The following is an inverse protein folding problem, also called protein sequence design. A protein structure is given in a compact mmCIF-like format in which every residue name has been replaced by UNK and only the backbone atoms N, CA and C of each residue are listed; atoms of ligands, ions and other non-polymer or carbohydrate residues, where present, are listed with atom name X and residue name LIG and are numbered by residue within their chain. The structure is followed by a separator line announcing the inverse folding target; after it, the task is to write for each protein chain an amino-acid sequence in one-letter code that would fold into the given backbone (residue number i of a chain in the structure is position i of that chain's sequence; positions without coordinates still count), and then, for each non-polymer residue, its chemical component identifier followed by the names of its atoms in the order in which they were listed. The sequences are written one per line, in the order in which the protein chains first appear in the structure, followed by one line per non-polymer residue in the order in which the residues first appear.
data_IF_143274526589
#
_entry.id   IF_143274526589
#
_cell.length_a   1.000
_cell.length_b   1.000
_cell.length_c   1.000
_cell.angle_alpha   90.00
_cell.angle_beta   90.00
_cell.angle_gamma   90.00
#
_symmetry.space_group_name_H-M   'P 1'
#
loop_
_entity.id
_entity.type
_entity.pdbx_description
1 polymer ?
#
# COMPACT_ATOMS: atom_id res chain seq x y z
N UNK A 1 -5.57 23.97 16.23
CA UNK A 1 -5.61 23.34 14.69
C UNK A 1 -4.20 22.79 14.66
N UNK A 2 -3.88 21.44 14.69
CA UNK A 2 -2.47 21.32 14.81
C UNK A 2 -2.59 21.39 13.13
N UNK A 3 -1.05 21.89 12.80
CA UNK A 3 -0.98 22.07 11.31
C UNK A 3 -0.85 20.45 10.67
N UNK A 4 -1.51 20.00 9.78
CA UNK A 4 -1.69 18.94 9.24
C UNK A 4 -0.61 19.15 7.74
N UNK A 5 0.63 18.23 7.74
CA UNK A 5 1.57 18.31 6.59
C UNK A 5 2.25 16.93 6.28
N UNK A 6 1.64 17.08 4.54
CA UNK A 6 2.16 15.35 4.03
C UNK A 6 0.93 15.20 2.74
N UNK A 7 1.43 14.06 2.02
CA UNK A 7 0.83 13.71 1.09
C UNK A 7 -0.83 13.60 1.77
N UNK A 8 -1.49 14.35 0.77
CA UNK A 8 -3.23 14.10 1.48
C UNK A 8 -3.92 14.84 2.25
N UNK A 9 -3.13 16.04 2.44
CA UNK A 9 -3.13 17.46 3.18
C UNK A 9 -4.58 18.39 2.98
N UNK A 10 -4.95 17.76 1.51
CA UNK A 10 -6.13 18.24 0.96
C UNK A 10 -7.13 17.72 1.19
N UNK A 11 -7.49 16.23 1.16
CA UNK A 11 -8.43 15.82 1.93
C UNK A 11 -8.69 16.66 3.02
N UNK A 12 -8.91 17.02 3.67
CA UNK A 12 -8.97 17.45 5.19
C UNK A 12 -9.24 19.32 5.26
N UNK A 13 -8.14 19.99 4.85
CA UNK A 13 -8.31 21.21 5.14
C UNK A 13 -8.39 22.03 3.47
N UNK A 14 -8.22 21.62 2.07
CA UNK A 14 -8.40 21.82 0.68
C UNK A 14 -6.86 22.18 0.85
N UNK A 15 -5.60 22.23 1.31
CA UNK A 15 -4.50 22.77 0.99
C UNK A 15 -4.38 21.91 -0.09
N UNK A 16 -3.88 22.48 -1.34
CA UNK A 16 -3.37 22.04 -2.18
C UNK A 16 -2.11 21.58 -2.43
N UNK A 17 -2.24 19.88 -3.12
CA UNK A 17 -0.60 19.27 -3.22
C UNK A 17 0.34 19.77 -3.68
N UNK A 18 1.25 20.22 -3.39
CA UNK A 18 2.27 20.54 -4.67
C UNK A 18 2.68 19.59 -5.53
N UNK A 19 2.50 19.65 -6.50
CA UNK A 19 3.62 18.64 -7.76
C UNK A 19 4.59 18.48 -7.33
N UNK A 20 5.36 17.32 -7.15
CA UNK A 20 6.80 17.12 -6.60
C UNK A 20 7.28 15.89 -7.67
N UNK A 21 7.96 16.37 -8.59
CA UNK A 21 8.41 15.38 -10.12
C UNK A 21 8.59 14.12 -9.49
N UNK A 22 9.50 14.34 -8.34
CA UNK A 22 10.62 13.20 -7.92
C UNK A 22 9.24 11.87 -7.29
N UNK A 23 8.34 12.30 -7.03
CA UNK A 23 7.05 11.34 -6.22
C UNK A 23 6.16 11.01 -7.48
N UNK A 24 6.46 11.09 -8.99
CA UNK A 24 5.13 11.38 -9.86
C UNK A 24 5.75 9.56 -10.46
N UNK A 25 6.96 8.97 -10.29
CA UNK A 25 7.29 7.69 -10.64
C UNK A 25 6.76 6.45 -9.93
N UNK A 26 7.15 7.07 -8.48
CA UNK A 26 6.13 6.20 -7.07
C UNK A 26 4.27 6.59 -7.56
N UNK A 27 3.84 7.22 -7.61
CA UNK A 27 2.81 7.45 -7.49
C UNK A 27 1.87 6.66 -8.89
N UNK A 28 2.72 6.82 -10.10
CA UNK A 28 2.57 6.56 -11.48
C UNK A 28 2.61 4.55 -11.33
N UNK A 29 3.27 3.79 -10.75
CA UNK A 29 3.29 2.49 -10.27
C UNK A 29 2.53 1.97 -9.48
N UNK A 30 1.80 3.11 -7.98
CA UNK A 30 0.56 2.34 -7.53
C UNK A 30 -0.53 2.59 -8.91
N UNK A 31 -0.85 3.73 -9.58
CA UNK A 31 -1.75 3.68 -10.51
C UNK A 31 -1.72 2.90 -11.45
N UNK A 32 -0.89 2.43 -11.78
CA UNK A 32 -1.14 1.55 -13.21
C UNK A 32 -1.34 0.10 -12.56
N UNK A 33 -0.73 -0.04 -11.22
CA UNK A 33 -1.19 -1.54 -10.85
C UNK A 33 -2.48 -1.75 -10.38
N UNK A 34 -3.23 -1.04 -9.47
CA UNK A 34 -4.10 -0.50 -8.87
C UNK A 34 -5.29 -0.73 -10.04
N UNK A 35 -4.75 -0.11 -11.34
CA UNK A 35 -6.25 -0.06 -12.16
C UNK A 35 -6.27 -1.60 -12.88
N UNK A 36 -5.30 -2.53 -12.47
CA UNK A 36 -5.66 -3.83 -12.79
C UNK A 36 -5.86 -4.69 -11.87
N UNK A 37 -6.11 -3.90 -10.77
CA UNK A 37 -6.69 -4.60 -9.59
C UNK A 37 -8.20 -4.84 -9.22
N UNK A 38 -8.82 -5.96 -8.71
CA UNK A 38 -9.98 -5.38 -7.95
C UNK A 38 -10.12 -5.79 -6.35
N UNK A 39 -9.04 -6.77 -5.77
CA UNK A 39 -9.50 -6.32 -4.25
C UNK A 39 -8.01 -5.96 -3.45
N UNK A 40 -7.73 -5.02 -3.36
CA UNK A 40 -6.61 -4.16 -2.50
C UNK A 40 -6.53 -4.43 -0.95
N UNK A 41 -5.01 -5.21 -0.47
CA UNK A 41 -4.78 -4.53 0.96
C UNK A 41 -4.03 -3.51 1.26
N UNK A 42 -4.29 -2.48 2.09
CA UNK A 42 -3.31 -1.20 2.15
C UNK A 42 -2.63 -1.50 3.53
N UNK A 43 -1.19 -1.35 3.94
CA UNK A 43 -0.69 -1.11 5.46
C UNK A 43 -0.32 0.30 5.54
N UNK A 44 -0.62 0.84 6.20
CA UNK A 44 -0.79 2.32 6.15
C UNK A 44 -1.40 3.18 5.58
N UNK A 45 -2.07 4.22 6.06
CA UNK A 45 -3.28 5.38 5.30
C UNK A 45 -2.68 6.35 5.37
N UNK A 46 -2.38 6.60 6.83
CA UNK A 46 -1.85 8.34 6.90
C UNK A 46 -3.15 9.34 6.16
N UNK A 47 -2.66 9.85 5.74
CA UNK A 47 -3.66 11.18 5.12
C UNK A 47 -4.73 10.32 3.76
N UNK A 48 -4.86 9.50 3.96
CA UNK A 48 -5.45 8.41 2.18
C UNK A 48 -5.02 9.01 0.81
N UNK A 49 -3.72 9.57 0.34
CA UNK A 49 -3.37 9.80 -0.67
C UNK A 49 -2.90 8.83 -1.70
N UNK A 50 -2.62 7.41 -1.36
CA UNK A 50 -1.98 6.50 -1.98
C UNK A 50 -3.94 5.49 -2.34
N UNK A 51 -4.77 5.65 -0.89
CA UNK A 51 -6.04 5.55 -1.38
C UNK A 51 -7.07 6.44 -2.56
N UNK A 52 -6.77 7.67 -2.50
CA UNK A 52 -7.31 8.38 -3.73
C UNK A 52 -7.03 8.12 -4.92
N UNK A 53 -5.47 7.65 -5.36
CA UNK A 53 -4.70 7.79 -7.00
C UNK A 53 -5.28 6.34 -6.80
N UNK A 54 -5.78 5.20 -6.14
CA UNK A 54 -5.67 3.51 -6.47
C UNK A 54 -7.31 3.91 -6.85
N UNK A 55 -8.04 4.73 -5.84
CA UNK A 55 -9.62 4.68 -6.34
C UNK A 55 -9.95 5.35 -7.98
N UNK A 56 -8.79 6.71 -7.92
CA UNK A 56 -8.73 6.78 -9.60
C UNK A 56 -8.37 6.17 -10.66
N UNK A 57 -7.95 5.43 -10.49
CA UNK A 57 -7.34 4.37 -11.55
C UNK A 57 -7.76 3.50 -11.40
N UNK A 58 -8.83 2.81 -10.60
CA UNK A 58 -10.31 1.95 -10.43
C UNK A 58 -11.37 2.36 -9.69
N UNK A 59 -12.12 3.12 -9.93
CA UNK A 59 -13.45 3.70 -9.60
C UNK A 59 -14.14 2.19 -8.70
N UNK A 60 -13.85 1.33 -9.33
CA UNK A 60 -14.41 -0.40 -8.85
C UNK A 60 -13.80 -0.61 -7.49
N UNK A 61 -12.62 -0.88 -7.93
CA UNK A 61 -11.87 -1.11 -6.36
C UNK A 61 -12.28 -1.18 -4.75
N UNK A 62 -11.89 -2.49 -4.40
CA UNK A 62 -12.50 -2.40 -3.35
C UNK A 62 -10.75 -3.37 -2.42
N UNK A 63 -10.63 -1.92 -1.36
CA UNK A 63 -9.68 -1.87 -0.88
C UNK A 63 -10.01 -2.06 0.63
N UNK A 64 -9.03 -2.80 1.42
CA UNK A 64 -9.03 -3.03 2.92
C UNK A 64 -8.08 -2.60 3.02
N UNK A 65 -8.08 -1.52 4.17
CA UNK A 65 -7.03 -0.70 4.74
C UNK A 65 -6.26 -0.96 6.35
N UNK A 66 -5.90 -0.89 6.49
CA UNK A 66 -5.52 -0.84 7.59
C UNK A 66 -4.35 0.03 8.60
N UNK A 67 -4.59 0.87 9.24
CA UNK A 67 -3.92 1.72 9.96
C UNK A 67 -3.67 1.90 11.64
N UNK A 68 -2.65 2.20 12.08
CA UNK A 68 -2.47 2.18 13.42
C UNK A 68 -3.57 3.18 14.92
N UNK A 69 -3.62 4.16 13.62
CA UNK A 69 -4.45 5.49 14.06
C UNK A 69 -5.41 5.96 13.11
N UNK A 70 -6.37 6.34 13.72
CA UNK A 70 -7.69 6.89 12.65
C UNK A 70 -7.59 8.60 13.02
N UNK A 71 -6.41 9.38 13.32
CA UNK A 71 -6.53 10.62 13.28
C UNK A 71 -6.67 11.18 12.08
N UNK A 72 -5.93 10.68 11.10
CA UNK A 72 -5.61 11.66 9.84
C UNK A 72 -6.62 10.48 8.67
N UNK A 73 -6.33 9.51 8.81
CA UNK A 73 -6.93 7.99 8.43
C UNK A 73 -8.38 8.10 8.08
N UNK A 74 -9.46 8.13 9.10
CA UNK A 74 -10.39 8.19 9.17
C UNK A 74 -11.25 9.72 8.91
N UNK A 75 -10.86 11.32 8.60
CA UNK A 75 -11.15 12.09 7.90
C UNK A 75 -10.90 11.77 6.48
N UNK A 76 -9.98 11.31 6.07
CA UNK A 76 -9.52 11.49 4.80
C UNK A 76 -10.24 9.68 3.80
N UNK A 77 -10.61 8.90 4.62
CA UNK A 77 -11.55 8.18 4.10
C UNK A 77 -13.24 8.16 3.97
N UNK A 78 -13.77 9.51 5.50
CA UNK A 78 -14.83 9.82 4.84
C UNK A 78 -15.13 10.94 3.87
N UNK A 79 -14.15 11.61 3.50
CA UNK A 79 -13.76 12.24 2.15
C UNK A 79 -13.96 11.59 1.17
N UNK A 80 -13.48 10.24 0.74
CA UNK A 80 -13.03 9.85 0.05
C UNK A 80 -14.43 8.63 -0.48
N UNK A 81 -15.16 8.23 0.53
CA UNK A 81 -16.34 7.86 0.41
C UNK A 81 -17.23 8.43 -0.07
N UNK A 82 -17.63 9.67 -0.01
CA UNK A 82 -17.86 10.64 -0.59
C UNK A 82 -18.39 10.43 -2.16
N UNK A 83 -17.46 10.13 -2.30
CA UNK A 83 -16.69 10.15 -4.10
C UNK A 83 -16.92 8.88 -4.49
N UNK A 84 -16.45 7.80 -3.45
CA UNK A 84 -15.75 6.59 -3.98
C UNK A 84 -17.02 5.39 -3.10
N UNK A 85 -18.28 5.34 -3.24
CA UNK A 85 -19.37 4.99 -2.15
C UNK A 85 -18.89 3.03 -2.24
N UNK A 86 -19.12 2.82 -1.03
CA UNK A 86 -18.77 1.34 -0.15
C UNK A 86 -17.56 0.80 -1.37
N UNK A 87 -16.03 1.57 -0.97
CA UNK A 87 -15.13 1.42 -1.84
C UNK A 87 -13.94 0.99 -0.89
N UNK A 88 -14.09 1.43 0.21
CA UNK A 88 -13.08 1.41 1.31
C UNK A 88 -13.68 0.27 2.35
N UNK A 89 -12.89 -0.24 3.24
CA UNK A 89 -12.98 -1.21 4.01
C UNK A 89 -11.70 -0.87 5.40
N UNK A 90 -12.02 0.72 6.49
CA UNK A 90 -11.08 0.44 7.17
C UNK A 90 -11.16 -0.01 8.49
N UNK A 91 -9.93 -1.09 9.01
CA UNK A 91 -9.69 -1.22 9.81
C UNK A 91 -8.58 -0.86 10.80
N UNK A 92 -8.91 -0.26 12.04
CA UNK A 92 -7.96 1.00 12.53
C UNK A 92 -7.21 -0.35 13.74
N UNK A 93 -6.10 -0.58 13.78
CA UNK A 93 -5.16 -1.52 14.63
C UNK A 93 -3.93 -1.66 13.81
N UNK A 94 -3.13 -2.51 14.74
CA UNK A 94 -2.03 -2.61 14.84
C UNK A 94 -1.92 -4.22 13.68
N UNK A 95 -1.37 -3.86 12.26
CA UNK A 95 -1.44 -5.01 11.20
C UNK A 95 -0.79 -5.77 11.81
N UNK A 96 0.02 -6.72 12.94
CA UNK A 96 0.87 -7.26 13.04
C UNK A 96 -0.61 -8.31 13.73
N UNK A 97 -1.50 -7.87 14.72
CA UNK A 97 -2.72 -8.60 15.22
C UNK A 97 -3.66 -8.89 13.88
N UNK A 98 -3.93 -7.27 13.64
CA UNK A 98 -4.70 -7.49 11.86
C UNK A 98 -5.21 -8.35 11.08
N UNK A 99 -4.33 -8.53 10.60
CA UNK A 99 -3.42 -9.15 9.38
C UNK A 99 -3.78 -10.90 9.84
N UNK A 100 -3.65 -11.44 10.64
CA UNK A 100 -3.78 -12.60 10.81
C UNK A 100 -5.33 -13.00 11.24
N UNK A 101 -6.11 -12.59 10.94
CA UNK A 101 -7.55 -12.34 11.46
C UNK A 101 -8.37 -12.16 10.21
N UNK A 102 -7.71 -11.61 9.16
CA UNK A 102 -8.36 -11.33 7.70
C UNK A 102 -8.55 -12.78 6.82
N UNK A 103 -9.36 -13.53 6.13
CA UNK A 103 -9.88 -14.24 5.36
C UNK A 103 -9.95 -13.94 4.19
N UNK A 104 -10.17 -12.75 3.69
CA UNK A 104 -10.59 -12.40 2.44
C UNK A 104 -9.13 -12.09 1.49
N UNK A 105 -9.08 -12.69 0.38
CA UNK A 105 -8.38 -12.34 -0.67
C UNK A 105 -7.84 -11.22 -1.87
N UNK A 106 -6.46 -10.97 -2.01
CA UNK A 106 -6.22 -9.84 -2.59
C UNK A 106 -5.46 -10.42 -3.74
N UNK A 107 -5.22 -9.22 -4.71
CA UNK A 107 -4.52 -9.27 -5.61
C UNK A 107 -3.43 -8.20 -5.85
N UNK A 108 -3.71 -7.33 -5.34
CA UNK A 108 -2.90 -6.16 -4.78
C UNK A 108 -2.95 -5.99 -3.71
N UNK A 109 -1.12 -6.01 -3.14
CA UNK A 109 -1.03 -5.21 -1.84
C UNK A 109 -0.18 -4.12 -1.56
N UNK A 110 -0.26 -3.07 -0.95
CA UNK A 110 0.51 -1.83 -0.78
C UNK A 110 1.14 -2.11 0.66
N UNK A 111 2.06 -1.61 0.74
CA UNK A 111 2.42 -2.14 2.38
C UNK A 111 3.54 -0.43 2.38
N UNK A 112 2.69 0.10 2.85
CA UNK A 112 3.79 1.82 3.23
C UNK A 112 2.91 1.91 5.08
N UNK A 113 3.42 0.81 5.86
CA UNK A 113 3.04 1.14 7.39
C UNK A 113 4.28 1.76 8.03
N UNK A 114 4.57 1.26 9.18
CA UNK A 114 5.89 0.94 9.86
C UNK A 114 7.48 0.83 9.14
N UNK A 115 8.25 1.86 8.59
CA UNK A 115 9.19 1.55 8.17
C UNK A 115 10.72 0.03 8.53
N UNK A 116 10.15 0.17 9.78
CA UNK A 116 11.37 -0.92 10.36
C UNK A 116 11.19 -2.24 9.24
N UNK A 117 12.20 -2.80 9.72
CA UNK A 117 12.57 -4.74 8.80
C UNK A 117 11.80 -4.96 9.42
N UNK A 118 11.75 -5.58 10.83
CA UNK A 118 10.69 -6.63 11.19
C UNK A 118 9.02 -6.31 10.94
N UNK A 119 8.88 -5.22 11.14
CA UNK A 119 7.51 -5.10 10.36
C UNK A 119 7.19 -5.16 9.30
N UNK A 120 8.29 -4.40 7.99
CA UNK A 120 7.52 -4.93 6.82
C UNK A 120 7.79 -6.72 6.84
N UNK A 121 8.75 -7.39 7.35
CA UNK A 121 9.43 -8.54 7.04
C UNK A 121 7.46 -9.20 7.30
N UNK A 122 7.15 -8.83 8.65
CA UNK A 122 6.10 -9.82 8.67
C UNK A 122 4.99 -9.67 8.70
N UNK A 123 4.40 -7.94 8.20
CA UNK A 123 3.42 -7.66 7.11
C UNK A 123 3.61 -8.24 5.42
N UNK A 124 4.69 -8.26 5.08
CA UNK A 124 4.36 -8.98 3.91
C UNK A 124 4.43 -10.38 3.60
N UNK A 125 5.04 -11.31 4.63
CA UNK A 125 4.73 -12.79 4.91
C UNK A 125 3.38 -13.30 4.92
N UNK A 126 2.52 -12.14 5.89
CA UNK A 126 0.94 -12.54 6.06
C UNK A 126 0.59 -11.99 4.60
N UNK A 127 0.57 -11.04 4.33
CA UNK A 127 -0.29 -10.55 3.24
C UNK A 127 0.25 -11.92 2.02
N UNK A 128 1.51 -12.77 1.69
CA UNK A 128 1.21 -13.56 0.94
C UNK A 128 0.29 -15.02 1.63
N UNK A 129 -0.32 -15.22 2.56
CA UNK A 129 -1.09 -16.10 3.02
C UNK A 129 -2.16 -15.63 2.52
N UNK A 130 -2.72 -13.89 2.19
CA UNK A 130 -3.40 -13.53 2.10
C UNK A 130 -4.19 -13.38 0.56
N UNK A 131 -3.52 -14.00 -0.17
CA UNK A 131 -3.51 -13.81 -1.60
C UNK A 131 -4.52 -14.40 -2.40
N UNK A 132 -5.15 -13.84 -3.72
CA UNK A 132 -5.91 -14.53 -4.41
C UNK A 132 -5.22 -15.59 -4.99
N UNK A 133 -5.79 -16.32 -5.87
CA UNK A 133 -4.54 -17.76 -6.82
C UNK A 133 -4.43 -16.96 -7.72
N UNK A 134 -2.90 -17.62 -7.96
CA UNK A 134 -2.11 -16.78 -9.51
C UNK A 134 -1.56 -16.05 -9.09
N UNK A 135 -1.24 -15.08 -10.20
CA UNK A 135 -0.13 -13.45 -10.03
C UNK A 135 -1.07 -12.81 -9.34
N UNK A 136 -0.05 -12.03 -8.43
CA UNK A 136 -0.14 -10.58 -7.91
C UNK A 136 1.01 -9.78 -7.58
N UNK A 137 0.45 -8.95 -7.02
CA UNK A 137 1.40 -7.59 -7.21
C UNK A 137 1.32 -7.11 -5.50
N UNK A 138 3.20 -6.80 -4.93
CA UNK A 138 3.38 -6.12 -4.19
C UNK A 138 4.06 -5.02 -4.43
N UNK A 139 3.22 -3.94 -3.92
CA UNK A 139 4.06 -2.35 -3.90
C UNK A 139 4.29 -2.02 -2.63
N UNK A 140 5.83 -1.97 -2.07
CA UNK A 140 6.62 -1.56 -1.23
C UNK A 140 7.01 -0.29 -1.64
N UNK A 141 6.29 0.81 -0.27
CA UNK A 141 7.38 1.71 -0.20
C UNK A 141 7.49 1.92 0.89
N UNK A 142 8.98 2.71 0.63
CA UNK A 142 10.25 2.54 1.46
C UNK A 142 10.97 1.14 1.98
N UNK A 143 11.31 0.72 1.03
CA UNK A 143 11.75 -0.42 0.62
C UNK A 143 13.62 -0.26 0.57
N UNK A 144 14.18 -1.43 1.35
CA UNK A 144 15.55 -1.12 1.04
C UNK A 144 16.22 -2.70 0.32
N UNK A 145 17.64 -2.80 0.35
CA UNK A 145 18.06 -3.92 -0.22
C UNK A 145 18.18 -4.73 0.95
N UNK A 146 18.37 -4.84 1.77
CA UNK A 146 18.26 -5.51 3.21
C UNK A 146 16.83 -6.09 2.93
N UNK A 147 15.19 -5.54 2.91
CA UNK A 147 14.08 -6.55 2.66
C UNK A 147 14.12 -7.00 1.48
N UNK A 148 14.65 -6.66 0.54
CA UNK A 148 14.77 -7.61 -0.93
C UNK A 148 15.44 -9.48 -0.80
N UNK A 149 16.55 -9.01 -0.04
CA UNK A 149 17.26 -10.47 0.44
C UNK A 149 16.50 -11.08 1.28
N UNK A 150 15.54 -11.19 2.04
CA UNK A 150 14.75 -11.60 3.37
C UNK A 150 13.53 -11.77 2.14
N UNK A 151 12.68 -11.07 1.39
CA UNK A 151 11.60 -11.64 0.52
C UNK A 151 12.22 -12.77 -0.35
N UNK A 152 12.80 -12.53 -1.23
CA UNK A 152 13.64 -13.39 -1.91
C UNK A 152 13.66 -15.06 -1.38
N UNK A 153 14.65 -14.81 0.04
CA UNK A 153 14.72 -16.40 0.66
C UNK A 153 13.36 -16.38 1.31
N UNK A 154 12.49 -16.18 1.28
CA UNK A 154 10.92 -16.03 2.27
C UNK A 154 10.11 -16.82 0.81
N UNK A 155 10.39 -16.33 0.00
CA UNK A 155 9.73 -16.53 -1.30
C UNK A 155 10.37 -17.99 -1.88
N UNK A 156 11.49 -18.54 -2.01
CA UNK A 156 12.33 -19.65 -2.42
C UNK A 156 12.06 -20.63 -1.60
N UNK A 157 11.75 -20.01 0.11
CA UNK A 157 11.17 -21.51 0.65
C UNK A 157 9.69 -21.80 0.29
N UNK A 158 9.24 -21.00 -0.02
CA UNK A 158 7.61 -21.65 -0.51
C UNK A 158 6.99 -21.37 -1.95
N UNK A 159 8.28 -22.00 -2.59
CA UNK A 159 8.22 -22.38 -4.11
C UNK A 159 7.54 -21.47 -4.69
N UNK A 160 7.83 -19.79 -4.64
CA UNK A 160 7.64 -18.96 -5.23
C UNK A 160 8.54 -18.21 -6.25
N UNK A 161 8.40 -17.57 -7.13
CA UNK A 161 9.48 -16.75 -7.82
C UNK A 161 8.71 -15.08 -7.91
N UNK A 162 9.71 -14.06 -7.64
CA UNK A 162 8.90 -12.77 -8.01
C UNK A 162 10.35 -12.00 -9.15
N UNK A 163 9.50 -11.17 -9.55
CA UNK A 163 9.92 -10.29 -10.56
C UNK A 163 9.94 -9.15 -9.52
N UNK A 164 10.84 -8.11 -9.84
CA UNK A 164 11.22 -6.92 -8.74
C UNK A 164 11.63 -5.76 -9.61
N UNK A 165 10.93 -4.86 -9.42
CA UNK A 165 11.62 -3.58 -10.38
C UNK A 165 11.31 -2.57 -9.43
N UNK A 166 12.53 -2.05 -8.87
CA UNK A 166 12.60 -0.96 -8.41
C UNK A 166 12.07 0.55 -8.91
N UNK A 167 11.61 1.74 -7.91
CA UNK A 167 11.74 2.95 -8.29
C UNK A 167 12.16 4.43 -7.56
N UNK A 168 13.38 4.16 -7.90
CA UNK A 168 14.40 5.14 -7.16
C UNK A 168 13.77 6.47 -7.37
N UNK A 169 13.46 7.39 -5.82
CA UNK A 169 12.93 8.41 -6.33
C UNK A 169 14.40 9.32 -5.69
N UNK A 170 14.70 10.31 -7.27
CA UNK A 170 15.79 11.08 -7.01
C UNK A 170 15.72 12.30 -5.23
N UNK A 171 16.59 12.05 -4.42
CA UNK A 171 17.11 13.10 -3.85
C UNK A 171 16.35 12.32 -2.47
N UNK A 172 15.63 11.19 -2.58
CA UNK A 172 15.54 10.32 -1.16
C UNK A 172 16.23 9.33 -0.42
N UNK A 173 16.20 9.20 0.59
CA UNK A 173 16.77 8.18 0.74
C UNK A 173 16.44 6.73 0.66
N UNK A 174 14.75 6.06 0.52
CA UNK A 174 14.48 5.10 0.27
C UNK A 174 13.84 4.65 -1.05
N UNK A 175 13.70 3.81 -1.57
CA UNK A 175 13.33 3.36 -3.01
C UNK A 175 11.52 2.61 -2.86
N UNK A 176 11.35 2.84 -3.79
CA UNK A 176 9.64 1.70 -3.93
C UNK A 176 10.31 0.83 -4.83
N UNK A 177 9.21 -0.31 -4.18
CA UNK A 177 9.46 -1.72 -5.27
C UNK A 177 7.92 -2.50 -5.49
N UNK A 178 8.32 -2.34 -6.76
CA UNK A 178 7.05 -3.21 -7.12
C UNK A 178 7.49 -4.92 -7.37
N UNK A 179 6.80 -5.72 -6.82
CA UNK A 179 7.36 -7.28 -6.36
C UNK A 179 5.74 -7.94 -7.53
N UNK A 180 5.82 -8.16 -8.40
CA UNK A 180 5.07 -9.57 -9.05
C UNK A 180 5.53 -10.93 -9.20
N UNK A 181 4.20 -11.42 -8.24
CA UNK A 181 4.89 -13.03 -7.64
C UNK A 181 4.20 -13.50 -8.36
N UNK A 182 4.62 -14.82 -8.66
CA UNK A 182 3.70 -16.02 -8.99
C UNK A 182 4.17 -16.79 -8.18
N UNK A 183 3.24 -18.05 -8.57
CA UNK A 183 3.88 -19.43 -7.66
C UNK A 183 4.51 -20.50 -9.00
N UNK A 184 5.20 -21.10 -8.98
CA UNK A 184 5.92 -22.08 -9.93
C UNK A 184 5.57 -23.46 -9.54
#
# INVERSE_FOLDING_TARGET
NKFRNGCGSYLFDGITYEYCASMYKKQKLLYEEAKKASDVLEIGVYMGHSLLIMLLANPTLKITCIDISDEYSGPAIQTLETYFKNSINFIKGDSTYILPTLTKKFDLFHIDGQHDYSTINSDFSKCIGLRSSGIFTVVFDDYSPRILNDIECFLSKINMQASITDVVVPNCSWTNARIIITVV
#
